data_IF_268097592645
#
_entry.id   IF_268097592645
#
_cell.length_a   1.000
_cell.length_b   1.000
_cell.length_c   1.000
_cell.angle_alpha   90.00
_cell.angle_beta   90.00
_cell.angle_gamma   90.00
#
_symmetry.space_group_name_H-M   'P 1'
#
loop_
_entity.id
_entity.type
_entity.pdbx_description
1 polymer ?
#
# COMPACT_ATOMS: atom_id res chain seq x y z
N UNK A 1 -31.09 -44.36 -18.66
CA UNK A 1 -31.32 -43.50 -17.52
C UNK A 1 -29.94 -43.61 -16.51
N UNK A 2 -28.91 -44.62 -16.86
CA UNK A 2 -27.87 -44.37 -16.03
C UNK A 2 -27.17 -42.79 -16.90
N UNK A 3 -27.21 -42.84 -17.95
CA UNK A 3 -26.28 -41.52 -18.46
C UNK A 3 -27.25 -40.52 -18.10
N UNK A 4 -28.45 -40.30 -17.84
CA UNK A 4 -29.10 -39.04 -17.22
C UNK A 4 -28.58 -38.63 -16.70
N UNK A 5 -28.42 -39.41 -14.92
CA UNK A 5 -28.03 -38.96 -13.73
C UNK A 5 -26.88 -38.76 -14.08
N UNK A 6 -25.57 -39.60 -14.86
CA UNK A 6 -24.58 -38.63 -14.62
C UNK A 6 -24.49 -37.17 -15.20
N UNK A 7 -24.88 -37.06 -16.14
CA UNK A 7 -25.44 -35.44 -16.26
C UNK A 7 -26.13 -34.92 -15.12
N UNK A 8 -26.72 -34.97 -14.81
CA UNK A 8 -27.62 -34.47 -13.55
C UNK A 8 -26.04 -34.44 -11.91
N UNK A 9 -25.27 -35.24 -12.22
CA UNK A 9 -24.29 -35.27 -11.36
C UNK A 9 -23.28 -34.32 -11.78
N UNK A 10 -22.90 -34.08 -12.94
CA UNK A 10 -21.86 -33.67 -13.83
C UNK A 10 -22.63 -31.66 -14.08
N UNK A 11 -23.70 -32.49 -14.18
CA UNK A 11 -23.90 -30.51 -13.78
C UNK A 11 -24.35 -29.89 -12.10
N UNK A 12 -24.61 -30.71 -11.15
CA UNK A 12 -24.80 -30.37 -9.81
C UNK A 12 -23.27 -29.99 -9.55
N UNK A 13 -22.06 -30.87 -9.98
CA UNK A 13 -20.81 -30.61 -9.65
C UNK A 13 -20.17 -29.25 -10.21
N UNK A 14 -20.70 -28.91 -11.54
CA UNK A 14 -20.63 -27.14 -12.30
C UNK A 14 -20.83 -26.39 -11.52
N UNK A 15 -22.12 -26.86 -10.86
CA UNK A 15 -23.04 -25.51 -10.10
C UNK A 15 -22.24 -25.13 -8.89
N UNK A 16 -21.63 -26.47 -8.19
CA UNK A 16 -21.06 -26.07 -6.78
C UNK A 16 -19.74 -25.32 -7.21
N UNK A 17 -18.85 -25.70 -7.99
CA UNK A 17 -17.21 -25.00 -9.01
C UNK A 17 -17.99 -23.47 -8.81
N UNK A 18 -19.40 -23.11 -9.67
CA UNK A 18 -19.33 -21.93 -9.98
C UNK A 18 -20.02 -21.02 -9.31
N UNK A 19 -20.01 -21.71 -7.73
CA UNK A 19 -20.43 -20.33 -6.66
C UNK A 19 -19.27 -20.36 -5.69
N UNK A 20 -17.78 -20.73 -6.40
CA UNK A 20 -16.50 -20.42 -5.63
C UNK A 20 -16.46 -18.79 -5.89
N UNK A 21 -17.15 -17.99 -4.69
CA UNK A 21 -16.77 -16.67 -4.46
C UNK A 21 -17.29 -15.06 -5.41
N UNK A 22 -18.55 -15.14 -5.58
CA UNK A 22 -19.24 -14.01 -5.93
C UNK A 22 -19.17 -13.30 -4.05
N UNK A 23 -17.47 -13.32 -3.62
CA UNK A 23 -17.55 -12.56 -2.52
C UNK A 23 -19.02 -10.84 -2.24
N UNK A 24 -19.39 -10.63 -1.95
CA UNK A 24 -20.01 -8.93 -2.47
C UNK A 24 -19.08 -8.10 -2.03
N UNK A 25 -18.76 -7.18 -2.94
CA UNK A 25 -17.50 -6.17 -2.43
C UNK A 25 -17.87 -5.58 -1.21
N UNK A 26 -19.27 -5.38 -0.46
CA UNK A 26 -19.40 -4.59 0.58
C UNK A 26 -18.67 -5.36 1.74
N UNK A 27 -18.95 -6.84 1.61
CA UNK A 27 -18.77 -7.62 2.65
C UNK A 27 -16.58 -7.64 2.69
N UNK A 28 -16.25 -7.49 1.99
CA UNK A 28 -14.90 -7.78 2.20
C UNK A 28 -14.56 -6.31 2.34
N UNK A 29 -15.42 -5.00 1.58
CA UNK A 29 -14.83 -3.76 2.42
C UNK A 29 -15.29 -3.89 3.94
N UNK A 30 -15.77 -4.31 4.39
CA UNK A 30 -16.72 -4.68 5.95
C UNK A 30 -15.19 -5.36 6.82
N UNK A 31 -14.77 -6.30 5.89
CA UNK A 31 -13.83 -7.37 6.90
C UNK A 31 -12.42 -6.79 6.82
N UNK A 32 -12.24 -5.81 5.51
CA UNK A 32 -10.89 -4.84 5.46
C UNK A 32 -11.02 -4.21 6.37
N UNK A 33 -11.68 -3.29 6.77
CA UNK A 33 -12.13 -2.15 7.54
C UNK A 33 -11.93 -2.94 9.08
N UNK A 34 -12.84 -4.12 9.63
CA UNK A 34 -12.55 -4.38 10.86
C UNK A 34 -10.51 -5.38 10.76
N UNK A 35 -10.05 -5.83 9.90
CA UNK A 35 -8.92 -6.40 10.03
C UNK A 35 -8.05 -4.89 10.23
N UNK A 36 -8.09 -4.29 9.55
CA UNK A 36 -7.75 -3.09 9.60
C UNK A 36 -7.57 -2.17 10.97
N UNK A 37 -8.49 -2.25 11.72
CA UNK A 37 -9.02 -1.67 13.16
C UNK A 37 -7.84 -2.87 14.29
N UNK A 38 -8.59 -3.65 13.98
CA UNK A 38 -7.98 -4.84 14.92
C UNK A 38 -6.41 -5.26 14.75
N UNK A 39 -5.74 -5.07 13.70
CA UNK A 39 -4.64 -5.03 13.20
C UNK A 39 -3.99 -3.27 14.24
N UNK A 40 -4.36 -2.48 13.87
CA UNK A 40 -4.31 -1.53 15.01
C UNK A 40 -3.98 -1.27 16.21
N UNK A 41 -5.17 -1.92 16.96
CA UNK A 41 -5.40 -1.94 18.22
C UNK A 41 -4.10 -3.26 18.96
N UNK A 42 -3.92 -4.16 18.21
CA UNK A 42 -2.85 -5.01 18.40
C UNK A 42 -1.48 -4.65 18.44
N UNK A 43 -1.18 -4.03 17.59
CA UNK A 43 0.00 -3.67 17.14
C UNK A 43 0.44 -2.29 18.23
N UNK A 44 -0.60 -1.60 18.83
CA UNK A 44 -0.63 -0.54 20.01
C UNK A 44 -0.24 -1.16 20.77
N UNK A 45 -0.84 -2.21 21.38
CA UNK A 45 -0.49 -3.78 22.79
C UNK A 45 0.94 -4.45 22.43
N UNK A 46 1.25 -4.44 20.76
CA UNK A 46 2.91 -5.02 20.82
C UNK A 46 3.76 -3.59 21.36
N UNK A 47 3.20 -2.46 20.89
CA UNK A 47 4.25 -1.23 21.11
C UNK A 47 4.47 -0.97 23.03
N UNK A 48 3.25 -1.16 23.43
CA UNK A 48 3.00 -1.15 24.93
C UNK A 48 4.01 -1.98 25.70
N UNK A 49 3.79 -3.35 25.48
CA UNK A 49 4.63 -4.56 25.77
C UNK A 49 6.18 -4.14 25.41
N UNK A 50 6.48 -3.87 24.06
CA UNK A 50 8.18 -3.32 24.34
C UNK A 50 8.62 -2.21 24.58
N UNK A 51 8.06 -1.30 24.80
CA UNK A 51 8.11 -0.26 25.82
C UNK A 51 8.20 -1.04 27.08
N UNK A 52 7.40 -1.64 27.90
CA UNK A 52 7.80 -2.27 29.11
C UNK A 52 8.87 -2.82 28.89
N UNK A 53 8.82 -3.68 28.11
CA UNK A 53 10.39 -4.66 28.13
C UNK A 53 11.71 -3.87 28.25
N UNK A 54 11.36 -2.47 27.99
CA UNK A 54 12.46 -1.47 27.70
C UNK A 54 12.62 -0.64 28.81
N UNK A 55 12.11 -0.48 29.31
CA UNK A 55 11.92 0.22 30.81
C UNK A 55 12.10 -0.98 32.13
N UNK A 56 11.91 -2.36 31.92
CA UNK A 56 12.40 -3.48 32.92
C UNK A 56 13.67 -3.06 32.69
N UNK A 57 14.79 -3.12 31.72
CA UNK A 57 15.69 -3.48 30.86
C UNK A 57 16.49 -2.29 31.55
N UNK A 58 15.79 -1.16 31.72
CA UNK A 58 16.76 0.06 32.41
C UNK A 58 16.68 0.07 33.83
N UNK A 59 15.35 -1.07 34.40
CA UNK A 59 15.58 -0.86 35.91
C UNK A 59 16.60 -1.77 36.17
N UNK A 60 16.40 -3.01 35.34
CA UNK A 60 17.85 -3.99 35.82
C UNK A 60 19.22 -3.04 35.57
N UNK A 61 19.14 -2.75 34.64
CA UNK A 61 20.72 -1.89 34.41
C UNK A 61 20.78 -0.48 35.62
N UNK A 62 20.15 0.20 35.87
CA UNK A 62 19.93 0.81 37.18
C UNK A 62 20.16 0.16 38.46
N UNK A 63 19.36 -1.16 39.04
CA UNK A 63 19.68 -1.84 40.47
C UNK A 63 21.22 -2.38 39.83
N UNK A 64 21.88 -2.79 38.66
CA UNK A 64 22.93 -3.72 38.69
C UNK A 64 24.56 -2.29 39.22
N UNK A 65 23.84 -0.99 38.54
CA UNK A 65 24.75 0.27 39.23
C UNK A 65 24.94 0.68 40.32
N UNK A 66 23.93 0.15 41.23
CA UNK A 66 24.41 0.65 42.52
C UNK A 66 25.04 0.27 43.81
N UNK A 67 25.34 0.37 44.67
CA UNK A 67 26.84 0.37 45.35
C UNK A 67 26.27 -0.95 46.30
N UNK A 68 24.83 -0.93 46.61
CA UNK A 68 24.26 -2.35 47.27
C UNK A 68 23.36 -2.58 46.05
N UNK A 69 23.87 -3.22 45.35
CA UNK A 69 22.95 -4.58 44.37
C UNK A 69 21.73 -5.54 44.93
N UNK A 70 20.38 -5.12 45.07
CA UNK A 70 19.68 -6.05 45.15
C UNK A 70 19.39 -7.32 44.13
N UNK A 71 20.15 -9.03 44.35
CA UNK A 71 20.03 -9.30 43.70
C UNK A 71 18.57 -10.10 43.42
N UNK A 72 18.19 -10.19 44.28
CA UNK A 72 16.37 -10.95 44.32
C UNK A 72 15.51 -10.03 43.67
N UNK A 73 15.93 -8.69 43.83
CA UNK A 73 15.17 -7.91 43.32
C UNK A 73 15.43 -8.03 41.67
N UNK A 74 16.61 -8.19 41.44
CA UNK A 74 17.13 -7.90 39.72
C UNK A 74 16.72 -9.62 39.27
N UNK A 75 16.50 -10.38 40.07
CA UNK A 75 16.32 -11.85 39.57
C UNK A 75 14.64 -11.81 39.46
N UNK A 76 14.32 -11.02 40.29
CA UNK A 76 12.75 -10.62 40.17
C UNK A 76 12.46 -10.21 38.27
N UNK A 77 13.30 -9.11 38.40
CA UNK A 77 12.89 -8.06 36.97
C UNK A 77 13.26 -8.73 36.33
N UNK A 78 14.53 -10.00 36.30
CA UNK A 78 14.36 -10.90 34.80
C UNK A 78 13.49 -11.40 34.36
N UNK A 79 13.16 -12.40 35.83
CA UNK A 79 12.26 -13.56 35.31
C UNK A 79 10.95 -12.53 34.94
N UNK A 80 10.67 -11.78 35.22
CA UNK A 80 9.07 -10.87 34.39
C UNK A 80 9.49 -10.36 33.12
N UNK A 81 11.21 -10.17 32.73
CA UNK A 81 11.05 -9.96 31.63
C UNK A 81 11.06 -10.85 30.41
N UNK A 82 11.15 -12.36 30.79
CA UNK A 82 11.15 -13.59 30.22
C UNK A 82 9.68 -13.71 30.01
N UNK A 83 8.72 -13.54 31.23
CA UNK A 83 7.44 -13.67 30.74
C UNK A 83 6.82 -12.20 29.81
N UNK A 84 7.43 -11.27 29.81
CA UNK A 84 7.09 -9.82 28.84
C UNK A 84 7.30 -10.15 27.64
N UNK A 85 8.67 -10.62 27.20
CA UNK A 85 9.53 -11.27 25.65
C UNK A 85 8.52 -12.60 25.13
N UNK A 86 7.96 -13.46 26.42
CA UNK A 86 7.01 -14.51 25.57
C UNK A 86 5.65 -14.08 25.23
N UNK A 87 5.15 -13.21 25.74
CA UNK A 87 4.25 -12.19 25.49
C UNK A 87 4.15 -11.49 24.06
N UNK A 88 5.28 -10.99 23.91
CA UNK A 88 6.01 -10.09 22.72
C UNK A 88 5.68 -10.98 21.65
N UNK A 89 6.44 -12.35 21.78
CA UNK A 89 7.05 -13.06 20.79
C UNK A 89 4.71 -13.84 20.34
N UNK A 90 4.06 -14.17 21.02
CA UNK A 90 2.65 -14.35 21.10
C UNK A 90 2.22 -13.02 20.31
N UNK A 91 1.97 -11.82 20.89
CA UNK A 91 1.11 -10.49 20.09
C UNK A 91 1.50 -10.48 18.48
N UNK A 92 3.37 -10.34 18.30
CA UNK A 92 3.71 -10.72 16.79
C UNK A 92 3.21 -11.54 16.09
N UNK A 93 3.15 -12.89 16.74
CA UNK A 93 2.77 -13.90 15.92
C UNK A 93 0.69 -13.27 15.95
N UNK A 94 0.31 -12.96 16.34
CA UNK A 94 -1.00 -12.35 16.12
C UNK A 94 -1.30 -11.51 15.18
N UNK A 95 -0.19 -9.96 15.35
CA UNK A 95 -0.14 -8.91 14.29
C UNK A 95 0.14 -9.48 12.70
N UNK A 96 1.39 -10.68 12.65
CA UNK A 96 1.37 -11.27 11.35
C UNK A 96 0.28 -11.97 10.76
N UNK A 97 -0.23 -12.75 11.62
CA UNK A 97 -1.20 -13.11 10.94
C UNK A 97 -2.41 -12.09 10.56
N UNK A 98 -2.88 -11.42 11.14
CA UNK A 98 -3.71 -10.36 10.96
C UNK A 98 -3.49 -9.59 9.65
N UNK A 99 -1.91 -9.08 9.86
CA UNK A 99 -1.23 -8.55 8.76
C UNK A 99 -1.86 -9.52 7.71
N UNK A 100 -1.43 -10.68 7.46
CA UNK A 100 -1.57 -11.63 6.37
C UNK A 100 -2.69 -11.94 5.80
N UNK A 101 -3.78 -11.97 6.69
CA UNK A 101 -5.40 -11.99 6.22
C UNK A 101 -5.26 -10.54 5.88
N UNK A 102 -5.31 -9.53 6.03
CA UNK A 102 -5.78 -8.18 5.32
C UNK A 102 -4.94 -7.69 4.09
N UNK A 103 -4.21 -8.32 4.13
CA UNK A 103 -3.41 -8.48 2.90
C UNK A 103 -3.98 -9.03 1.56
N UNK A 104 -4.50 -10.40 2.06
CA UNK A 104 -5.02 -11.34 0.91
C UNK A 104 -7.00 -10.62 1.00
N UNK A 105 -7.00 -10.12 1.52
CA UNK A 105 -8.76 -9.75 1.55
C UNK A 105 -8.37 -7.97 0.67
N UNK A 106 -7.26 -7.37 0.93
CA UNK A 106 -6.75 -6.17 -0.33
C UNK A 106 -6.43 -6.87 -1.72
N UNK A 107 -6.14 -7.84 -1.62
CA UNK A 107 -5.64 -8.48 -3.17
C UNK A 107 -6.83 -8.32 -3.63
N UNK A 108 -8.22 -9.25 -2.82
CA UNK A 108 -9.86 -9.49 -3.54
C UNK A 108 -10.24 -8.23 -3.85
N UNK A 109 -9.88 -7.29 -3.01
CA UNK A 109 -10.44 -6.03 -3.42
C UNK A 109 -9.84 -5.29 -4.56
N UNK A 110 -8.76 -5.49 -4.46
CA UNK A 110 -7.80 -4.37 -5.86
C UNK A 110 -8.17 -5.24 -7.19
N UNK A 111 -8.70 -6.70 -7.16
CA UNK A 111 -9.27 -7.51 -8.32
C UNK A 111 -10.52 -7.03 -8.50
N UNK A 112 -11.77 -6.95 -7.61
CA UNK A 112 -12.84 -6.49 -8.05
C UNK A 112 -13.08 -4.73 -8.30
N UNK A 113 -12.36 -3.87 -7.69
CA UNK A 113 -12.32 -2.63 -8.35
C UNK A 113 -11.64 -2.77 -10.07
N UNK A 114 -10.80 -3.45 -9.96
CA UNK A 114 -10.17 -3.57 -11.34
C UNK A 114 -11.11 -3.51 -12.32
N UNK A 115 -12.02 -5.18 -11.87
CA UNK A 115 -13.08 -5.48 -12.75
C UNK A 115 -14.16 -4.45 -13.15
N UNK A 116 -14.47 -3.56 -12.15
CA UNK A 116 -15.83 -2.92 -11.67
C UNK A 116 -15.02 -1.13 -12.81
N UNK A 117 -13.86 -1.40 -12.65
CA UNK A 117 -13.42 0.08 -13.58
C UNK A 117 -13.38 -0.09 -14.93
N UNK A 118 -12.84 -1.33 -15.30
CA UNK A 118 -13.09 -1.56 -16.50
C UNK A 118 -14.66 -1.69 -17.41
N UNK A 119 -15.36 -2.33 -16.38
CA UNK A 119 -17.27 -2.22 -16.71
C UNK A 119 -16.98 -0.98 -17.07
N UNK A 120 -16.89 0.48 -16.09
CA UNK A 120 -17.81 1.35 -15.73
C UNK A 120 -17.06 2.50 -17.13
N UNK A 121 -15.29 2.08 -17.56
CA UNK A 121 -14.66 2.36 -18.41
C UNK A 121 -15.61 2.13 -20.29
N UNK A 122 -16.11 1.02 -20.04
CA UNK A 122 -16.59 0.13 -21.32
C UNK A 122 -17.94 0.79 -21.24
N UNK A 123 -18.34 0.87 -20.19
CA UNK A 123 -20.01 1.98 -20.07
C UNK A 123 -19.83 3.44 -20.78
N UNK A 124 -18.78 3.99 -19.74
CA UNK A 124 -18.47 5.49 -20.64
C UNK A 124 -18.40 5.38 -22.19
N UNK A 125 -17.74 4.51 -23.03
CA UNK A 125 -17.39 4.26 -24.32
C UNK A 125 -19.12 4.10 -24.98
N UNK A 126 -19.85 3.75 -24.11
CA UNK A 126 -21.45 3.27 -24.90
C UNK A 126 -22.49 4.74 -24.70
N UNK A 127 -21.73 5.39 -23.50
CA UNK A 127 -22.50 6.20 -23.69
C UNK A 127 -22.96 7.64 -24.19
N UNK A 128 -24.24 8.09 -24.39
CA UNK A 128 -24.58 9.16 -25.65
C UNK A 128 -24.62 10.28 -25.21
N UNK A 129 -24.69 10.86 -23.61
CA UNK A 129 -25.26 12.21 -23.35
C UNK A 129 -24.30 12.28 -22.59
N UNK A 130 -23.76 13.78 -21.87
CA UNK A 130 -23.19 14.25 -21.15
C UNK A 130 -22.99 14.25 -19.80
N UNK A 131 -24.39 14.17 -19.51
CA UNK A 131 -24.98 13.84 -17.81
C UNK A 131 -24.33 12.68 -17.72
N UNK A 132 -24.84 11.51 -18.19
CA UNK A 132 -24.08 10.18 -17.87
C UNK A 132 -22.85 9.99 -17.97
N UNK A 133 -21.98 10.54 -18.89
CA UNK A 133 -20.69 10.21 -18.82
C UNK A 133 -20.08 11.23 -17.82
N UNK A 134 -20.92 11.83 -16.93
CA UNK A 134 -20.36 12.92 -15.87
C UNK A 134 -20.48 12.00 -14.72
N UNK A 135 -21.46 11.02 -14.15
CA UNK A 135 -21.89 10.76 -13.68
C UNK A 135 -20.95 9.05 -13.45
N UNK A 136 -20.62 8.47 -14.52
CA UNK A 136 -19.73 7.47 -14.83
C UNK A 136 -18.45 8.07 -14.27
N UNK A 137 -17.83 9.21 -14.35
CA UNK A 137 -16.57 9.74 -14.51
C UNK A 137 -16.37 9.84 -13.08
N UNK A 138 -17.53 10.20 -12.21
CA UNK A 138 -17.31 10.71 -10.56
C UNK A 138 -17.48 9.14 -9.90
N UNK A 139 -17.89 8.20 -10.43
CA UNK A 139 -17.78 6.79 -10.33
C UNK A 139 -16.62 6.04 -10.20
N UNK A 140 -16.41 6.33 -11.42
CA UNK A 140 -14.57 5.80 -11.84
C UNK A 140 -14.01 6.65 -10.86
N UNK A 141 -14.20 7.88 -10.65
CA UNK A 141 -13.08 8.77 -9.49
C UNK A 141 -13.05 7.97 -8.13
N UNK A 142 -14.16 7.92 -7.62
CA UNK A 142 -14.37 7.13 -6.53
C UNK A 142 -13.86 5.86 -6.17
N UNK A 143 -13.86 4.68 -7.05
CA UNK A 143 -13.30 3.40 -7.52
C UNK A 143 -12.00 3.97 -7.36
N UNK A 144 -11.14 4.10 -8.28
CA UNK A 144 -9.86 4.36 -8.31
C UNK A 144 -9.59 4.91 -7.23
N UNK A 145 -10.23 6.08 -6.10
CA UNK A 145 -9.64 6.00 -4.67
C UNK A 145 -10.14 4.95 -4.06
N UNK A 146 -10.62 4.21 -3.78
CA UNK A 146 -10.89 2.87 -3.17
C UNK A 146 -10.06 2.11 -3.59
N UNK A 147 -9.48 1.63 -4.68
CA UNK A 147 -8.92 0.61 -5.60
C UNK A 147 -6.96 1.39 -4.82
N UNK A 148 -6.60 2.37 -4.84
CA UNK A 148 -5.49 3.15 -4.11
C UNK A 148 -5.67 3.04 -3.06
N UNK A 149 -6.40 3.08 -2.04
CA UNK A 149 -6.04 2.46 -0.75
C UNK A 149 -6.42 1.79 -0.53
N UNK A 150 -6.31 0.36 -1.18
CA UNK A 150 -6.03 -1.39 -0.98
C UNK A 150 -4.95 -1.90 -1.63
N UNK A 151 -4.42 -1.07 -2.27
CA UNK A 151 -3.07 -1.71 -3.45
C UNK A 151 -2.56 -2.52 -2.66
N UNK A 152 -1.76 -3.39 -3.02
CA UNK A 152 -0.79 -4.62 -2.24
C UNK A 152 0.69 -3.65 -1.74
N UNK A 153 0.91 -3.81 -0.82
CA UNK A 153 1.97 -3.97 -0.21
C UNK A 153 3.64 -3.85 -0.49
N UNK A 154 4.39 -3.26 -0.94
CA UNK A 154 5.27 -3.46 -1.79
C UNK A 154 6.56 -3.78 -0.44
N UNK A 155 6.84 -5.27 -0.60
CA UNK A 155 7.86 -5.51 0.52
C UNK A 155 9.23 -5.17 -0.01
N UNK A 156 9.71 -4.82 0.96
CA UNK A 156 11.82 -4.64 0.92
C UNK A 156 12.25 -5.68 0.02
N UNK A 157 13.06 -5.66 -0.53
CA UNK A 157 14.37 -6.60 -1.34
C UNK A 157 14.93 -7.47 -0.85
N UNK A 158 14.82 -8.91 -0.96
CA UNK A 158 14.92 -9.63 0.23
C UNK A 158 16.87 -9.80 -0.49
N UNK A 159 17.15 -9.36 -1.28
CA UNK A 159 18.34 -9.11 -1.64
C UNK A 159 19.17 -7.80 -0.90
N UNK A 160 20.20 -7.36 -0.38
CA UNK A 160 20.86 -6.29 -0.12
C UNK A 160 21.37 -5.44 -1.74
N UNK A 161 20.76 -4.33 -2.33
CA UNK A 161 21.01 -3.64 -2.65
C UNK A 161 22.42 -3.10 -2.72
N UNK A 162 22.55 -2.69 -1.84
CA UNK A 162 24.11 -2.26 -1.61
C UNK A 162 25.21 -3.13 -1.68
N UNK A 163 24.99 -4.51 -1.70
CA UNK A 163 25.61 -5.37 -1.29
C UNK A 163 25.91 -5.67 -3.02
N UNK A 164 24.54 -5.60 -3.59
CA UNK A 164 24.78 -6.24 -5.14
C UNK A 164 25.38 -5.77 -6.05
N UNK A 165 25.36 -4.17 -5.54
CA UNK A 165 26.02 -2.83 -6.58
C UNK A 165 27.72 -3.06 -6.69
N UNK A 166 28.08 -3.56 -5.30
CA UNK A 166 29.47 -3.76 -4.89
C UNK A 166 30.09 -5.06 -5.52
N UNK A 167 28.98 -5.78 -6.00
CA UNK A 167 29.46 -6.77 -6.52
C UNK A 167 29.93 -7.24 -7.28
N UNK A 168 31.48 -7.73 -7.67
CA UNK A 168 32.39 -8.15 -8.66
C UNK A 168 32.25 -9.63 -9.00
N UNK A 169 31.84 -9.97 -10.02
CA UNK A 169 31.53 -11.26 -10.51
C UNK A 169 33.01 -11.80 -11.20
N UNK A 170 33.52 -10.91 -12.06
CA UNK A 170 34.43 -11.47 -13.52
C UNK A 170 35.44 -12.19 -12.72
N UNK A 171 35.88 -12.90 -11.57
CA UNK A 171 36.82 -13.16 -10.98
C UNK A 171 36.18 -14.46 -10.62
N UNK A 172 35.14 -15.06 -10.31
CA UNK A 172 34.31 -16.46 -9.71
C UNK A 172 34.54 -17.62 -10.81
N UNK A 173 34.24 -18.48 -10.13
CA UNK A 173 34.83 -19.84 -10.91
C UNK A 173 33.81 -21.21 -9.81
N UNK A 174 32.90 -21.62 -10.65
CA UNK A 174 32.64 -23.08 -10.21
C UNK A 174 31.53 -22.52 -8.94
N UNK A 175 31.51 -23.18 -8.16
CA UNK A 175 30.29 -23.58 -6.88
C UNK A 175 29.60 -22.02 -6.07
N UNK A 176 31.10 -21.33 -6.42
CA UNK A 176 30.72 -19.59 -5.81
C UNK A 176 29.93 -19.06 -6.90
N UNK A 177 30.39 -19.02 -7.78
CA UNK A 177 29.50 -18.58 -9.25
C UNK A 177 28.44 -18.61 -9.20
N UNK A 178 27.92 -19.85 -9.55
CA UNK A 178 26.74 -19.82 -9.02
C UNK A 178 25.73 -19.55 -8.35
N UNK A 179 26.19 -19.73 -6.95
CA UNK A 179 25.21 -19.30 -5.80
C UNK A 179 25.24 -17.67 -6.27
N UNK A 180 26.58 -16.72 -6.26
CA UNK A 180 25.93 -15.68 -6.88
C UNK A 180 24.87 -15.36 -7.92
N UNK A 181 25.52 -15.61 -9.27
CA UNK A 181 24.38 -15.82 -10.00
C UNK A 181 22.25 -16.39 -9.75
N UNK A 182 22.56 -17.36 -8.81
CA UNK A 182 21.19 -17.29 -8.29
C UNK A 182 20.95 -16.19 -7.76
N UNK A 183 21.77 -15.59 -6.76
CA UNK A 183 21.02 -14.42 -6.01
C UNK A 183 20.99 -13.49 -7.09
N UNK A 184 21.64 -13.23 -7.96
CA UNK A 184 21.51 -11.77 -9.13
C UNK A 184 20.11 -12.24 -9.58
N UNK A 185 19.70 -13.48 -10.05
CA UNK A 185 18.45 -13.58 -10.88
C UNK A 185 17.67 -13.71 -9.49
N UNK A 186 17.51 -13.93 -8.41
CA UNK A 186 16.13 -13.52 -7.84
C UNK A 186 16.22 -12.55 -7.34
N UNK A 187 17.38 -11.58 -7.32
CA UNK A 187 17.38 -10.28 -6.98
C UNK A 187 16.84 -9.09 -8.36
N UNK A 188 16.85 -9.74 -9.65
CA UNK A 188 16.47 -9.35 -10.69
C UNK A 188 14.85 -10.06 -10.84
N UNK A 189 14.53 -11.22 -10.72
CA UNK A 189 13.14 -11.49 -10.37
C UNK A 189 12.54 -10.61 -9.22
N UNK A 190 12.65 -10.28 -8.20
CA UNK A 190 12.18 -9.33 -7.14
C UNK A 190 11.65 -7.62 -7.91
N UNK A 191 13.18 -7.48 -8.90
CA UNK A 191 12.96 -5.84 -9.29
C UNK A 191 12.08 -5.73 -10.53
N UNK A 192 11.78 -7.24 -11.34
CA UNK A 192 10.97 -7.26 -12.42
C UNK A 192 9.08 -7.16 -11.89
N UNK A 193 9.32 -7.84 -10.44
CA UNK A 193 8.20 -8.14 -9.88
C UNK A 193 7.38 -6.74 -9.22
N UNK A 194 8.71 -5.89 -8.47
CA UNK A 194 8.26 -4.46 -8.21
C UNK A 194 8.29 -3.46 -9.08
N UNK A 195 9.16 -3.64 -10.02
CA UNK A 195 9.12 -2.16 -11.44
C UNK A 195 7.41 -2.91 -12.32
N UNK A 196 6.63 -4.14 -11.78
CA UNK A 196 5.06 -4.43 -12.05
C UNK A 196 4.38 -3.90 -11.35
N UNK A 197 4.69 -3.75 -10.40
CA UNK A 197 3.87 -2.93 -9.68
C UNK A 197 3.65 -1.25 -9.41
N UNK A 198 4.79 -0.70 -9.13
CA UNK A 198 5.00 0.24 -9.36
C UNK A 198 4.18 1.08 -10.66
N UNK A 199 4.76 0.22 -11.66
CA UNK A 199 3.90 0.50 -13.23
C UNK A 199 2.65 0.05 -13.17
N UNK A 200 2.12 -0.40 -12.89
CA UNK A 200 0.31 -0.40 -12.12
C UNK A 200 0.01 0.66 -11.47
N UNK A 201 0.64 1.06 -10.31
CA UNK A 201 0.35 1.81 -9.62
C UNK A 201 0.48 3.35 -10.18
N UNK A 202 1.70 3.28 -10.49
CA UNK A 202 1.84 5.03 -11.58
C UNK A 202 1.14 4.63 -12.51
N UNK A 203 0.81 3.97 -13.20
CA UNK A 203 -0.43 4.37 -14.49
C UNK A 203 -1.87 4.95 -13.84
N UNK A 204 -2.13 3.92 -12.97
CA UNK A 204 -3.28 4.66 -11.75
C UNK A 204 -3.53 5.89 -11.85
N UNK A 205 -2.35 6.23 -10.73
CA UNK A 205 -2.45 7.12 -10.70
C UNK A 205 -2.07 8.55 -11.12
N UNK A 206 -1.75 8.18 -12.29
CA UNK A 206 -1.68 9.55 -13.81
C UNK A 206 -2.87 9.38 -14.33
N UNK A 207 -3.81 8.30 -14.27
CA UNK A 207 -5.14 8.15 -14.70
C UNK A 207 -6.06 8.79 -13.76
N UNK A 208 -5.78 9.37 -12.22
CA UNK A 208 -6.38 9.74 -11.58
C UNK A 208 -6.32 11.68 -11.80
N UNK A 209 -4.65 11.67 -11.91
CA UNK A 209 -4.52 13.17 -12.36
C UNK A 209 -5.40 13.46 -12.93
N UNK A 210 -5.09 12.73 -14.91
CA UNK A 210 -5.90 13.21 -15.79
C UNK A 210 -6.91 13.39 -15.42
N UNK A 211 -7.81 12.64 -14.97
CA UNK A 211 -8.96 12.87 -15.18
C UNK A 211 -9.56 14.02 -13.50
N UNK A 212 -8.75 14.07 -12.44
CA UNK A 212 -9.55 15.16 -12.09
C UNK A 212 -8.98 16.90 -12.75
N UNK A 213 -8.10 17.18 -13.58
CA UNK A 213 -7.50 18.02 -14.51
C UNK A 213 -8.91 18.37 -15.73
N UNK A 214 -9.36 16.65 -15.90
CA UNK A 214 -10.28 17.51 -16.88
C UNK A 214 -11.84 17.61 -16.15
N UNK A 215 -11.84 17.06 -15.25
CA UNK A 215 -12.90 17.17 -13.77
C UNK A 215 -13.01 18.92 -13.36
N UNK A 216 -11.80 19.37 -13.33
CA UNK A 216 -11.66 20.90 -12.76
C UNK A 216 -12.08 21.84 -13.96
N UNK A 217 -11.39 21.63 -14.84
CA UNK A 217 -11.70 22.50 -16.55
C UNK A 217 -13.30 22.40 -16.52
N UNK A 218 -14.09 21.58 -16.33
CA UNK A 218 -14.96 21.41 -16.83
C UNK A 218 -16.03 22.12 -15.79
N UNK A 219 -15.78 21.93 -14.70
CA UNK A 219 -16.88 22.88 -13.64
C UNK A 219 -16.40 24.35 -13.69
N UNK A 220 -14.95 24.51 -13.95
CA UNK A 220 -14.55 25.98 -14.46
C UNK A 220 -15.65 26.62 -16.07
N UNK A 221 -15.63 25.75 -16.83
CA UNK A 221 -16.36 25.88 -17.88
C UNK A 221 -17.86 26.07 -17.73
N UNK A 222 -18.44 25.27 -17.23
CA UNK A 222 -19.55 24.99 -16.68
C UNK A 222 -20.38 26.19 -15.73
N UNK A 223 -19.41 26.55 -14.82
CA UNK A 223 -19.47 27.85 -13.81
C UNK A 223 -19.73 29.30 -14.72
N UNK A 224 -18.46 29.48 -15.87
CA UNK A 224 -18.44 30.17 -16.95
C UNK A 224 -19.91 30.09 -17.84
N UNK A 225 -20.06 29.30 -18.55
CA UNK A 225 -21.85 29.33 -19.34
C UNK A 225 -22.80 29.50 -18.18
N UNK A 226 -22.93 29.51 -16.84
CA UNK A 226 -23.59 29.95 -16.20
C UNK A 226 -23.65 31.53 -15.74
N UNK A 227 -23.33 32.16 -16.74
CA UNK A 227 -22.73 33.39 -16.37
C UNK A 227 -24.47 34.40 -16.28
N UNK A 228 -26.00 33.88 -16.41
CA UNK A 228 -26.79 34.80 -15.87
C UNK A 228 -27.19 34.55 -14.52
N UNK A 229 -26.64 35.59 -13.49
CA UNK A 229 -26.88 35.54 -11.79
C UNK A 229 -28.71 35.43 -12.45
N UNK A 230 -29.34 34.91 -10.98
CA UNK A 230 -30.44 35.03 -10.45
C UNK A 230 -29.87 35.50 -8.59
N UNK A 231 -29.80 36.95 -8.51
CA UNK A 231 -29.93 36.92 -6.85
C UNK A 231 -31.17 35.73 -6.25
N UNK A 232 -30.81 34.81 -4.99
CA UNK A 232 -31.90 34.43 -4.50
C UNK A 232 -30.70 33.20 -3.32
N UNK A 233 -30.66 33.34 -2.36
CA UNK A 233 -30.01 32.58 -1.45
C UNK A 233 -30.87 31.64 -1.17
N UNK A 234 -30.14 30.88 -1.54
CA UNK A 234 -30.15 29.23 -1.09
C UNK A 234 -29.46 28.55 -0.73
N UNK A 235 -29.75 28.49 1.02
CA UNK A 235 -28.75 27.93 1.59
C UNK A 235 -28.98 26.59 1.60
N UNK A 236 -27.68 25.90 0.26
CA UNK A 236 -27.34 24.47 0.81
C UNK A 236 -25.94 24.03 0.62
N UNK A 237 -25.50 24.11 1.94
CA UNK A 237 -23.89 23.53 2.07
C UNK A 237 -23.55 22.58 1.60
N UNK A 238 -22.73 22.51 0.98
CA UNK A 238 -21.60 21.38 -0.07
C UNK A 238 -20.86 22.17 -0.81
N UNK A 239 -20.42 23.03 -0.99
CA UNK A 239 -19.50 23.25 -1.39
C UNK A 239 -18.24 24.52 -0.69
N UNK A 240 -17.94 23.94 0.29
CA UNK A 240 -16.66 24.83 0.50
C UNK A 240 -15.69 24.04 -0.01
N UNK A 241 -14.62 25.20 -0.83
CA UNK A 241 -13.62 25.11 -1.24
C UNK A 241 -13.20 24.98 -2.74
N UNK A 242 -13.69 26.48 -3.01
CA UNK A 242 -13.02 27.14 -4.67
C UNK A 242 -12.49 28.38 -4.05
N UNK A 243 -11.61 28.35 -4.31
CA UNK A 243 -9.97 29.41 -4.00
C UNK A 243 -9.16 29.21 -3.16
N UNK A 244 -7.98 28.75 -4.20
CA UNK A 244 -6.65 28.20 -3.50
C UNK A 244 -6.18 26.98 -4.37
N UNK A 245 -5.32 27.34 -4.80
CA UNK A 245 -4.21 26.04 -5.09
C UNK A 245 -3.45 25.38 -4.24
N UNK A 246 -4.51 25.27 -3.36
CA UNK A 246 -3.74 24.14 -2.56
C UNK A 246 -3.94 23.13 -2.86
N UNK A 247 -3.28 22.28 -2.88
CA UNK A 247 -2.67 20.74 -3.30
C UNK A 247 -3.40 19.71 -1.84
N UNK A 248 -3.85 20.35 -0.62
CA UNK A 248 -4.90 19.27 -0.14
C UNK A 248 -6.20 18.95 0.26
N UNK A 249 -6.32 18.00 -0.69
CA UNK A 249 -7.56 17.41 -0.64
C UNK A 249 -8.00 16.02 0.06
N UNK A 250 -8.24 16.06 0.84
CA UNK A 250 -9.26 14.91 1.29
C UNK A 250 -9.91 14.13 0.47
N UNK A 251 -9.52 12.57 0.06
CA UNK A 251 -10.44 11.76 -0.94
C UNK A 251 -11.83 11.31 0.04
N UNK A 252 -12.98 11.54 -0.96
CA UNK A 252 -13.92 11.13 -0.43
C UNK A 252 -13.88 9.57 0.59
N UNK A 253 -14.23 9.37 1.61
CA UNK A 253 -14.08 8.23 2.24
C UNK A 253 -12.41 8.04 2.93
N UNK A 254 -11.49 8.65 3.26
CA UNK A 254 -10.65 8.99 3.75
C UNK A 254 -10.17 9.23 5.09
N UNK A 255 -11.74 9.70 5.52
CA UNK A 255 -11.65 10.17 7.21
C UNK A 255 -11.75 9.08 8.03
N UNK A 256 -11.77 8.08 7.67
CA UNK A 256 -11.46 6.72 8.63
C UNK A 256 -9.64 6.81 8.92
N UNK A 257 -9.93 6.68 10.12
CA UNK A 257 -8.29 6.34 10.52
C UNK A 257 -7.70 5.07 10.14
N UNK A 258 -8.38 3.87 9.41
CA UNK A 258 -7.61 3.24 9.16
C UNK A 258 -7.34 3.18 7.69
N UNK A 259 -7.91 3.96 6.54
CA UNK A 259 -7.94 4.56 5.17
C UNK A 259 -6.26 5.08 5.06
N UNK A 260 -6.92 5.89 6.10
CA UNK A 260 -5.18 6.94 5.86
C UNK A 260 -4.11 6.41 6.73
N UNK A 261 -3.75 5.16 7.39
CA UNK A 261 -3.30 4.52 8.23
C UNK A 261 -2.34 3.56 6.75
N UNK A 262 -3.68 3.11 6.21
CA UNK A 262 -2.91 1.99 5.13
C UNK A 262 -2.29 2.49 3.92
N UNK A 263 -2.80 3.66 3.49
CA UNK A 263 -2.23 4.66 2.24
C UNK A 263 -0.79 5.58 3.19
N UNK A 264 -1.01 5.48 4.38
CA UNK A 264 0.81 6.11 4.74
C UNK A 264 1.18 4.82 4.97
N UNK A 265 0.95 3.50 5.09
CA UNK A 265 1.86 2.50 5.21
C UNK A 265 2.75 1.87 3.70
N UNK A 266 1.73 1.92 2.70
CA UNK A 266 1.96 2.13 0.94
C UNK A 266 2.95 2.93 1.05
N UNK A 267 2.79 4.59 1.06
CA UNK A 267 3.81 5.31 0.63
C UNK A 267 5.07 5.37 1.41
N UNK A 268 4.99 4.96 2.49
CA UNK A 268 6.07 4.24 3.55
C UNK A 268 6.94 2.90 2.97
N UNK A 269 5.97 2.13 2.65
CA UNK A 269 6.87 0.60 1.88
C UNK A 269 7.89 1.03 0.71
N UNK A 270 7.04 2.06 -0.36
CA UNK A 270 7.16 2.64 -1.63
C UNK A 270 8.74 3.64 -1.46
N UNK A 271 8.60 4.49 -0.22
CA UNK A 271 9.67 4.95 -0.23
C UNK A 271 11.18 4.39 0.26
N UNK A 272 10.58 3.60 1.37
CA UNK A 272 11.72 2.73 2.26
C UNK A 272 12.12 1.68 0.34
N UNK A 273 11.31 1.26 -0.56
CA UNK A 273 12.17 0.71 -1.73
C UNK A 273 13.04 1.45 -2.35
N UNK A 274 12.55 2.53 -2.42
CA UNK A 274 12.90 3.80 -3.16
C UNK A 274 15.00 4.26 -2.59
N UNK A 275 14.54 3.86 -1.17
CA UNK A 275 15.80 4.55 -0.25
C UNK A 275 16.82 3.48 -0.20
N UNK A 276 16.16 1.95 -0.53
CA UNK A 276 17.27 1.03 -0.80
C UNK A 276 18.07 0.82 -2.00
N UNK A 277 17.23 1.20 -3.02
CA UNK A 277 17.98 1.61 -4.05
C UNK A 277 18.81 3.07 -4.34
N UNK A 278 18.83 3.95 -3.35
CA UNK A 278 18.94 4.95 -3.87
C UNK A 278 19.53 5.55 -2.05
N UNK A 279 20.78 4.99 -1.45
CA UNK A 279 21.01 5.53 -0.04
C UNK A 279 21.50 6.61 0.01
N UNK A 280 22.21 7.31 -0.78
CA UNK A 280 22.34 8.53 -0.81
C UNK A 280 21.52 9.27 -1.06
N UNK A 281 20.22 9.62 -1.29
CA UNK A 281 19.51 9.88 -1.28
C UNK A 281 18.21 10.38 -0.44
N UNK A 282 18.33 9.11 1.17
CA UNK A 282 17.61 8.80 1.79
C UNK A 282 17.12 10.06 2.64
N UNK A 283 17.62 10.89 2.59
CA UNK A 283 17.69 12.70 3.21
C UNK A 283 16.33 13.57 2.54
N UNK A 284 16.73 13.49 1.24
CA UNK A 284 15.57 13.97 0.32
C UNK A 284 14.11 13.06 0.18
N UNK A 285 14.34 11.60 0.31
CA UNK A 285 13.15 10.87 0.29
C UNK A 285 12.24 11.07 1.66
N UNK A 286 13.20 11.57 3.01
CA UNK A 286 12.42 11.38 4.22
C UNK A 286 11.50 12.88 4.26
N UNK A 287 12.31 13.88 3.40
CA UNK A 287 11.68 15.33 3.11
C UNK A 287 10.52 15.17 1.88
N UNK A 288 10.47 14.26 1.41
CA UNK A 288 9.38 14.28 0.00
C UNK A 288 8.55 13.48 0.45
N UNK A 289 8.65 12.53 1.63
CA UNK A 289 7.90 11.52 2.25
C UNK A 289 6.83 12.69 3.47
N UNK A 290 6.90 13.57 3.19
CA UNK A 290 6.58 14.99 4.41
C UNK A 290 5.35 15.90 3.54
N UNK A 291 6.21 15.87 2.15
CA UNK A 291 5.22 16.52 1.17
C UNK A 291 4.29 16.15 0.85
N UNK A 292 4.07 14.44 0.95
CA UNK A 292 3.28 13.10 0.46
C UNK A 292 1.59 13.20 1.09
N UNK A 293 2.80 13.00 2.37
CA UNK A 293 1.48 13.02 3.99
C UNK A 293 1.93 14.30 5.05
N UNK A 294 2.01 14.66 5.53
CA UNK A 294 1.57 16.06 6.81
C UNK A 294 1.61 14.83 7.55
N UNK A 295 2.88 15.44 8.42
CA UNK A 295 3.20 15.09 9.87
C UNK A 295 1.88 14.51 10.84
N UNK A 296 0.62 15.10 10.72
CA UNK A 296 -0.58 14.90 11.14
C UNK A 296 -1.26 13.81 10.13
N UNK A 297 -0.63 13.52 9.28
CA UNK A 297 -1.79 12.44 8.47
C UNK A 297 -2.41 12.73 7.62
N UNK A 298 -3.22 13.68 7.91
CA UNK A 298 -4.54 13.95 7.25
C UNK A 298 -4.95 14.42 5.85
N UNK A 299 -3.02 14.92 5.82
CA UNK A 299 -2.99 15.62 4.14
C UNK A 299 -2.20 14.62 3.04
N UNK A 300 -2.96 14.01 2.08
CA UNK A 300 -2.37 13.21 1.13
C UNK A 300 -2.26 14.19 -0.31
N UNK A 301 -1.14 14.28 -1.07
CA UNK A 301 -0.83 15.09 -1.93
C UNK A 301 -0.57 13.86 -2.99
N UNK A 302 -1.70 13.79 -3.61
CA UNK A 302 -1.60 12.79 -4.77
C UNK A 302 -0.56 13.35 -6.05
N UNK A 303 -0.06 14.68 -6.26
CA UNK A 303 0.89 15.03 -6.67
C UNK A 303 2.36 14.72 -6.56
N UNK A 304 2.43 15.12 -5.38
CA UNK A 304 3.71 14.06 -4.44
C UNK A 304 3.99 12.92 -4.67
N UNK A 305 3.04 12.31 -4.26
CA UNK A 305 2.67 10.61 -4.24
C UNK A 305 3.06 10.29 -6.11
N UNK A 306 2.79 10.84 -6.95
CA UNK A 306 2.65 10.54 -8.51
C UNK A 306 4.67 10.92 -8.52
N UNK A 307 5.01 11.68 -8.55
CA UNK A 307 6.62 12.30 -8.53
C UNK A 307 7.60 11.15 -7.58
N UNK A 308 7.13 10.85 -6.59
CA UNK A 308 7.57 9.42 -5.94
C UNK A 308 7.15 8.55 -6.90
N UNK A 309 6.31 7.80 -6.99
CA UNK A 309 6.32 6.72 -7.75
C UNK A 309 7.18 7.12 -9.02
N UNK A 310 6.99 8.10 -9.98
CA UNK A 310 7.84 8.15 -11.49
C UNK A 310 9.73 7.97 -10.60
N UNK A 311 9.96 8.41 -9.58
CA UNK A 311 11.25 8.47 -9.15
C UNK A 311 11.68 6.52 -9.28
N UNK A 312 11.06 6.41 -8.03
CA UNK A 312 11.22 4.97 -7.92
C UNK A 312 11.20 3.98 -9.18
N UNK A 313 10.28 4.13 -10.15
CA UNK A 313 9.77 3.28 -11.51
C UNK A 313 11.42 3.45 -12.02
N UNK A 314 12.34 4.83 -12.38
CA UNK A 314 13.30 5.64 -12.61
C UNK A 314 14.78 4.54 -11.96
N UNK A 315 14.62 4.37 -10.75
CA UNK A 315 15.74 3.48 -10.22
C UNK A 315 15.60 2.53 -10.38
N UNK A 316 14.16 1.80 -10.09
CA UNK A 316 14.12 0.49 -10.41
C UNK A 316 14.30 -0.53 -11.93
N UNK A 317 13.82 0.62 -12.86
CA UNK A 317 14.59 0.29 -14.08
C UNK A 317 16.32 0.63 -14.34
N UNK A 318 16.80 1.72 -13.48
CA UNK A 318 18.17 1.95 -13.29
C UNK A 318 18.67 0.51 -13.01
N UNK A 319 18.12 0.40 -11.61
CA UNK A 319 18.66 -1.30 -10.44
C UNK A 319 18.58 -2.60 -11.57
N UNK A 320 17.37 -2.77 -12.29
CA UNK A 320 16.99 -3.53 -13.53
C UNK A 320 18.13 -3.92 -14.59
N UNK A 321 18.39 -2.38 -15.33
CA UNK A 321 19.78 -2.62 -16.45
C UNK A 321 21.03 -3.28 -15.36
N UNK A 322 21.60 -2.61 -14.51
CA UNK A 322 22.56 -2.82 -13.63
C UNK A 322 22.50 -4.68 -13.38
N UNK A 323 21.45 -4.88 -12.99
CA UNK A 323 21.67 -6.53 -12.75
C UNK A 323 21.19 -7.27 -13.94
N UNK A 324 20.94 -6.68 -15.48
CA UNK A 324 21.00 -7.31 -16.67
C UNK A 324 22.04 -7.78 -16.91
N UNK A 325 23.12 -6.32 -16.63
CA UNK A 325 24.61 -6.33 -17.09
C UNK A 325 25.11 -7.22 -16.07
N UNK A 326 25.74 -7.18 -14.95
CA UNK A 326 25.80 -8.11 -14.01
C UNK A 326 25.92 -9.70 -14.27
N UNK A 327 24.14 -9.95 -14.77
CA UNK A 327 24.42 -11.48 -15.46
C UNK A 327 24.23 -11.87 -16.76
N UNK A 328 25.55 -10.98 -17.25
CA UNK A 328 25.44 -11.06 -18.76
C UNK A 328 24.06 -11.39 -19.51
N UNK A 329 22.94 -11.23 -19.31
CA UNK A 329 21.82 -10.89 -19.77
C UNK A 329 21.02 -9.87 -20.55
N UNK A 330 21.78 -9.59 -21.60
CA UNK A 330 21.74 -8.18 -22.25
C UNK A 330 21.03 -8.38 -23.19
N UNK A 331 19.33 -8.48 -23.37
CA UNK A 331 18.62 -8.39 -24.39
C UNK A 331 17.28 -7.93 -23.94
#
# INVERSE_FOLDING_TARGET
MKNFMIFVYLAALLFTFCNLKAQDIQSLEKKYNYLAEKLQQEDSILTVLKNSLSDRARQIDYEKKKSSADRNKITSLMSNSINLSSQIEHQQKKVQNIFTELEAVKHSLNSIYGENLEKLQSRKKAAKNSQEISSIDSEILLLMGKKLAVMPYMPKFSSDPGRIKSLEISGLSGKEKDIYDAYLKTALNETETQLNQVNIVYRETEQVLKLRKKTHKFLQEAEMERGIHPAGKVNNSTVAGVSGEKDSHVFPGYESSSAQRNTTDMIQSQALLFSQLNPERSREIERSLKTIIDTSGKKFSLNAYFNLLKDLKRSLEDYRNMLLSKTGSSR
#
